data_IF_269740511557
#
_entry.id   IF_269740511557
#
_cell.length_a   1.000
_cell.length_b   1.000
_cell.length_c   1.000
_cell.angle_alpha   90.00
_cell.angle_beta   90.00
_cell.angle_gamma   90.00
#
_symmetry.space_group_name_H-M   'P 1'
#
loop_
_entity.id
_entity.type
_entity.pdbx_description
1 polymer ?
#
# COMPACT_ATOMS: atom_id res chain seq x y z
N UNK A 1 -22.09 9.80 5.60
CA UNK A 1 -21.81 8.85 6.02
C UNK A 1 -20.45 8.69 7.21
N UNK A 2 -20.08 7.67 7.98
CA UNK A 2 -19.04 7.97 8.82
C UNK A 2 -17.86 6.73 8.18
N UNK A 3 -16.56 7.78 8.34
CA UNK A 3 -15.44 7.32 7.42
C UNK A 3 -14.45 6.84 8.63
N UNK A 4 -13.94 6.00 8.60
CA UNK A 4 -12.63 5.79 9.16
C UNK A 4 -11.26 5.21 8.55
N UNK A 5 -10.36 6.13 8.47
CA UNK A 5 -9.02 6.31 7.99
C UNK A 5 -7.83 5.54 9.02
N UNK A 6 -7.62 4.19 9.35
CA UNK A 6 -6.07 3.88 9.78
C UNK A 6 -4.91 4.09 8.88
N UNK A 7 -3.64 4.82 9.13
CA UNK A 7 -2.54 5.06 8.38
C UNK A 7 -2.88 6.59 7.88
N UNK A 8 -3.59 7.15 8.53
CA UNK A 8 -4.19 8.71 7.78
C UNK A 8 -3.06 9.39 7.43
N UNK A 9 -1.98 9.23 7.83
CA UNK A 9 -0.87 9.82 7.69
C UNK A 9 0.21 9.44 6.50
N UNK A 10 -0.15 8.44 6.12
CA UNK A 10 0.90 7.64 4.64
C UNK A 10 0.39 7.84 3.42
N UNK A 11 1.09 7.94 3.06
CA UNK A 11 0.77 8.20 0.85
C UNK A 11 -0.51 8.05 0.63
N UNK A 12 -0.89 6.91 0.60
CA UNK A 12 -2.36 6.54 0.30
C UNK A 12 -3.58 6.84 1.39
N UNK A 13 -3.10 6.93 2.60
CA UNK A 13 -4.09 7.62 3.66
C UNK A 13 -4.26 9.06 3.26
N UNK A 14 -3.50 9.84 2.99
CA UNK A 14 -3.42 11.74 2.83
C UNK A 14 -4.46 12.01 1.84
N UNK A 15 -4.17 10.66 0.64
CA UNK A 15 -4.61 11.12 -0.78
C UNK A 15 -6.38 10.58 -1.05
N UNK A 16 -6.51 9.77 0.10
CA UNK A 16 -7.78 8.88 0.22
C UNK A 16 -8.30 10.17 0.98
N UNK A 17 -8.03 10.41 2.25
CA UNK A 17 -8.88 11.60 2.51
C UNK A 17 -9.10 12.63 2.10
N UNK A 18 -8.20 13.40 1.60
CA UNK A 18 -8.45 14.18 0.34
C UNK A 18 -9.69 14.01 -0.47
N UNK A 19 -9.61 13.15 -1.17
CA UNK A 19 -10.63 12.64 -1.81
C UNK A 19 -11.94 12.76 -0.79
N UNK A 20 -11.85 12.03 -0.13
CA UNK A 20 -13.62 11.67 0.27
C UNK A 20 -13.97 12.92 0.91
N UNK A 21 -13.04 13.89 1.41
CA UNK A 21 -13.16 15.21 2.01
C UNK A 21 -13.86 15.71 0.68
N UNK A 22 -13.39 15.62 -0.49
CA UNK A 22 -13.87 16.78 -1.50
C UNK A 22 -15.57 16.51 -2.26
N UNK A 23 -15.81 15.11 -1.66
CA UNK A 23 -16.99 14.21 -2.34
C UNK A 23 -17.97 14.09 -1.47
N UNK A 24 -17.27 14.27 -0.10
CA UNK A 24 -18.02 14.30 1.50
C UNK A 24 -19.13 15.57 0.99
N UNK A 25 -20.53 15.03 1.85
CA UNK A 25 -21.78 15.61 1.98
C UNK A 25 -21.40 16.58 3.70
N UNK A 26 -22.16 17.84 3.96
CA UNK A 26 -22.11 18.41 5.01
C UNK A 26 -22.01 17.46 6.37
N UNK A 27 -22.80 16.51 6.27
CA UNK A 27 -22.79 15.61 7.47
C UNK A 27 -22.54 14.78 7.17
N UNK A 28 -21.19 14.20 6.55
CA UNK A 28 -20.38 12.94 6.27
C UNK A 28 -19.08 13.39 7.87
N UNK A 29 -18.52 12.28 8.33
CA UNK A 29 -18.04 12.91 9.54
C UNK A 29 -16.28 11.32 8.66
N UNK A 30 -15.50 12.06 9.29
CA UNK A 30 -14.22 11.73 8.07
C UNK A 30 -13.06 11.51 9.43
N UNK A 31 -13.06 10.69 9.82
CA UNK A 31 -11.82 10.23 11.07
C UNK A 31 -10.45 10.00 10.50
N UNK A 32 -9.54 10.73 10.11
CA UNK A 32 -8.47 9.86 9.79
C UNK A 32 -7.38 9.69 10.82
N UNK A 33 -6.50 8.27 11.32
CA UNK A 33 -5.69 8.31 12.37
C UNK A 33 -4.64 8.08 11.70
N UNK A 34 -3.35 8.66 12.81
CA UNK A 34 -1.89 8.18 11.98
C UNK A 34 -1.59 7.13 13.49
N UNK A 35 -0.89 6.54 14.00
CA UNK A 35 0.07 5.97 15.02
C UNK A 35 0.21 6.66 16.05
N UNK A 36 0.12 8.63 16.42
CA UNK A 36 0.03 9.38 16.74
C UNK A 36 -0.87 9.36 17.42
N UNK A 37 -2.39 9.26 16.48
CA UNK A 37 -4.16 9.59 17.45
C UNK A 37 -4.50 8.30 17.73
N UNK A 38 -4.04 6.96 17.40
CA UNK A 38 -4.07 5.32 17.59
C UNK A 38 -3.17 4.76 17.12
N UNK A 39 -2.16 4.24 17.75
CA UNK A 39 -1.37 2.79 17.83
C UNK A 39 -1.97 1.53 17.88
N UNK A 40 -2.32 1.10 16.61
CA UNK A 40 -3.25 -0.27 16.66
C UNK A 40 -1.83 -1.11 17.00
N UNK A 41 -1.31 -1.32 17.67
CA UNK A 41 -0.44 -1.97 18.24
C UNK A 41 -0.63 -2.18 19.40
N UNK A 42 -1.42 -1.37 20.76
CA UNK A 42 -2.09 -1.46 21.67
C UNK A 42 -3.70 -1.33 21.06
N UNK A 43 -4.36 -2.70 21.45
CA UNK A 43 -5.31 -3.35 22.00
C UNK A 43 -6.28 -2.22 22.20
N UNK A 44 -6.34 -1.23 22.99
CA UNK A 44 -7.08 -0.96 23.18
C UNK A 44 -7.35 0.71 22.61
N UNK A 45 -6.37 0.68 22.10
CA UNK A 45 -6.18 2.19 20.97
C UNK A 45 -7.32 3.05 20.24
N UNK A 46 -8.24 1.82 19.95
CA UNK A 46 -9.48 2.10 19.27
C UNK A 46 -10.75 1.98 19.91
N UNK A 47 -10.92 2.14 21.61
CA UNK A 47 -11.94 1.76 22.36
C UNK A 47 -12.69 3.71 22.55
N UNK A 48 -12.02 4.37 22.50
CA UNK A 48 -12.42 5.42 22.41
C UNK A 48 -13.66 6.21 21.26
N UNK A 49 -13.45 4.93 20.10
CA UNK A 49 -14.24 5.50 18.59
C UNK A 49 -15.80 3.77 19.05
N UNK A 50 -15.78 3.11 20.08
CA UNK A 50 -16.46 2.39 20.23
C UNK A 50 -18.05 2.91 19.66
N UNK A 51 -17.99 3.66 19.77
CA UNK A 51 -19.70 4.30 20.55
C UNK A 51 -20.17 4.83 18.83
N UNK A 52 -18.74 5.16 18.12
CA UNK A 52 -19.07 6.09 16.76
C UNK A 52 -19.53 4.79 15.61
N UNK A 53 -20.36 4.53 15.33
CA UNK A 53 -21.15 3.64 13.93
C UNK A 53 -20.38 4.25 12.71
N UNK A 54 -19.30 3.15 12.11
CA UNK A 54 -18.65 3.55 10.95
C UNK A 54 -19.46 3.03 9.80
N UNK A 55 -19.66 3.54 9.06
CA UNK A 55 -20.16 2.69 7.38
C UNK A 55 -19.15 2.14 6.83
N UNK A 56 -17.66 2.67 6.56
CA UNK A 56 -16.69 2.63 5.93
C UNK A 56 -15.17 2.45 6.67
N UNK A 57 -14.42 1.06 6.48
CA UNK A 57 -12.96 0.99 7.78
C UNK A 57 -12.11 1.49 6.68
N UNK A 58 -11.12 2.06 6.17
CA UNK A 58 -10.14 1.92 5.19
C UNK A 58 -9.12 1.66 6.42
N UNK A 59 -8.66 -0.01 6.30
CA UNK A 59 -7.21 -0.15 6.94
C UNK A 59 -6.03 -0.20 5.75
N UNK A 60 -5.54 1.09 5.79
CA UNK A 60 -3.86 1.30 5.28
C UNK A 60 -2.93 1.42 6.43
N UNK A 61 -3.33 1.71 7.86
CA UNK A 61 -2.21 1.33 8.59
C UNK A 61 -1.20 0.15 7.89
N UNK A 62 0.52 0.12 7.98
CA UNK A 62 0.60 -0.96 8.38
C UNK A 62 2.33 -0.48 8.71
N UNK A 63 3.08 -1.49 9.33
CA UNK A 63 4.80 -1.16 10.06
C UNK A 63 5.45 -1.87 8.63
N UNK A 64 5.71 -1.25 7.36
CA UNK A 64 6.65 -1.55 6.65
C UNK A 64 7.58 0.09 6.10
N UNK A 65 8.67 0.11 5.17
CA UNK A 65 9.39 0.36 4.46
C UNK A 65 9.76 -0.29 3.11
N UNK A 66 9.82 0.70 2.28
CA UNK A 66 10.66 -0.16 0.59
C UNK A 66 12.22 -0.25 0.72
N UNK A 67 12.94 -0.92 -0.04
CA UNK A 67 14.03 -0.90 0.06
C UNK A 67 14.33 -2.41 0.35
N UNK A 68 15.87 -3.01 1.40
CA UNK A 68 15.97 -3.11 2.48
C UNK A 68 15.07 -4.09 3.72
N UNK A 69 14.39 -2.46 3.85
CA UNK A 69 13.65 -3.04 5.32
C UNK A 69 13.24 -4.33 5.90
N UNK A 70 12.57 -5.11 4.79
CA UNK A 70 12.01 -6.26 5.11
C UNK A 70 12.90 -7.28 5.50
N UNK A 71 14.41 -6.91 5.18
CA UNK A 71 15.32 -8.43 5.01
C UNK A 71 15.91 -7.90 6.27
N UNK A 72 15.90 -6.69 7.14
CA UNK A 72 16.59 -6.15 8.31
C UNK A 72 15.69 -6.38 9.58
N UNK A 73 14.14 -6.19 9.30
CA UNK A 73 13.59 -6.08 9.91
C UNK A 73 12.23 -6.87 10.31
N UNK A 74 12.43 -8.06 9.40
CA UNK A 74 11.93 -9.44 9.12
C UNK A 74 11.10 -9.48 10.30
N UNK A 75 11.29 -9.69 11.61
CA UNK A 75 10.99 -10.06 12.76
C UNK A 75 9.76 -8.67 13.65
N UNK A 76 10.73 -8.02 13.73
CA UNK A 76 9.44 -6.89 13.81
C UNK A 76 8.65 -6.31 12.84
N UNK A 77 8.53 -6.33 11.93
CA UNK A 77 7.44 -6.41 11.14
C UNK A 77 6.64 -7.32 11.37
N UNK A 78 6.73 -8.34 11.25
CA UNK A 78 5.77 -9.74 11.55
C UNK A 78 4.76 -9.25 13.17
N UNK A 79 6.16 -9.11 13.95
CA UNK A 79 5.20 -8.75 15.26
C UNK A 79 4.14 -7.26 15.07
N UNK A 80 4.44 -6.40 14.32
CA UNK A 80 4.31 -4.80 14.74
C UNK A 80 2.85 -5.14 13.55
N UNK A 81 3.04 -5.59 12.30
CA UNK A 81 1.84 -5.71 11.66
C UNK A 81 0.68 -6.90 11.84
N UNK A 82 1.14 -7.86 12.98
CA UNK A 82 0.32 -9.02 13.65
C UNK A 82 -0.74 -8.33 14.55
N UNK A 83 0.05 -7.57 14.93
CA UNK A 83 -0.81 -6.79 16.49
C UNK A 83 -1.94 -6.32 15.50
N UNK A 84 -1.22 -4.81 14.68
CA UNK A 84 -1.91 -3.71 13.84
C UNK A 84 -3.28 -4.30 13.41
N UNK A 85 -3.01 -5.63 12.24
CA UNK A 85 -3.98 -6.38 11.87
C UNK A 85 -4.97 -6.84 12.81
N UNK A 86 -4.40 -7.58 13.96
CA UNK A 86 -5.26 -8.65 15.04
C UNK A 86 -6.23 -7.70 15.63
N UNK A 87 -5.59 -6.49 16.21
CA UNK A 87 -6.40 -5.30 17.36
C UNK A 87 -7.31 -5.17 16.22
N UNK A 88 -7.20 -4.42 15.15
CA UNK A 88 -8.44 -3.72 14.08
C UNK A 88 -9.07 -4.78 13.81
N UNK A 89 -9.11 -5.92 13.54
CA UNK A 89 -10.04 -7.24 13.31
C UNK A 89 -10.71 -7.61 14.28
N UNK A 90 -10.38 -7.39 15.55
CA UNK A 90 -11.12 -7.70 17.07
C UNK A 90 -12.01 -6.90 17.21
N UNK A 91 -11.76 -5.46 17.02
CA UNK A 91 -12.36 -4.05 17.31
C UNK A 91 -13.15 -4.09 15.98
N UNK A 92 -13.31 -4.50 14.77
CA UNK A 92 -14.01 -4.16 13.74
C UNK A 92 -15.45 -5.16 13.72
N UNK A 93 -14.80 -6.76 14.40
CA UNK A 93 -15.81 -7.57 15.18
C UNK A 93 -16.57 -7.38 16.13
N UNK A 94 -15.69 -6.57 17.13
CA UNK A 94 -16.85 -5.92 18.27
C UNK A 94 -17.87 -5.59 18.41
N UNK A 95 -17.65 -4.11 17.65
CA UNK A 95 -17.92 -2.98 17.84
C UNK A 95 -18.46 -1.72 16.68
N UNK A 96 -17.94 -2.94 15.34
CA UNK A 96 -17.83 -2.41 14.03
C UNK A 96 -18.54 -3.24 13.12
N UNK A 97 -19.46 -4.51 13.76
CA UNK A 97 -19.76 -5.79 12.61
C UNK A 97 -20.48 -4.95 11.23
N UNK A 98 -21.24 -3.95 11.46
CA UNK A 98 -21.84 -3.35 10.33
C UNK A 98 -20.43 -2.43 9.24
N UNK A 99 -19.70 -1.99 9.62
CA UNK A 99 -18.93 -1.56 8.50
C UNK A 99 -18.09 -2.18 7.96
N UNK A 100 -18.39 -2.07 6.44
CA UNK A 100 -17.19 -2.27 5.27
C UNK A 100 -15.91 -1.94 5.84
N UNK A 101 -14.83 -3.09 5.89
CA UNK A 101 -13.57 -2.97 6.34
C UNK A 101 -13.16 -3.06 4.91
N UNK A 102 -12.79 -2.27 4.24
CA UNK A 102 -11.45 -2.05 2.89
C UNK A 102 -10.26 -2.11 3.55
N UNK A 103 -9.39 -2.75 3.08
CA UNK A 103 -7.95 -3.32 3.28
C UNK A 103 -6.80 -3.65 2.40
N UNK A 104 -5.63 -3.28 2.34
CA UNK A 104 -4.87 -3.08 0.91
C UNK A 104 -4.16 -4.45 1.35
N UNK A 105 -4.12 -4.90 0.51
CA UNK A 105 -3.29 -6.60 0.05
C UNK A 105 -1.11 -5.95 -0.88
N UNK A 106 -0.85 -6.73 -1.59
CA UNK A 106 0.16 -6.85 -1.90
C UNK A 106 0.78 -7.81 -3.18
N UNK A 107 0.96 -7.29 -4.09
CA UNK A 107 1.63 -8.24 -5.03
C UNK A 107 2.69 -9.08 -4.64
N UNK A 108 3.48 -8.79 -3.82
CA UNK A 108 4.12 -9.87 -2.95
C UNK A 108 3.92 -10.73 -2.36
N UNK A 109 2.63 -10.87 -1.93
CA UNK A 109 1.98 -11.98 -1.30
C UNK A 109 1.56 -13.21 -2.42
N UNK A 110 2.00 -12.88 -3.82
CA UNK A 110 1.73 -14.00 -4.70
C UNK A 110 3.03 -14.75 -4.57
N UNK A 111 2.76 -16.18 -5.16
CA UNK A 111 4.12 -17.00 -5.29
C UNK A 111 4.62 -16.59 -6.45
N UNK A 112 6.36 -16.37 -5.60
CA UNK A 112 7.33 -15.92 -6.39
C UNK A 112 7.54 -16.60 -7.90
N UNK A 113 7.64 -15.96 -8.98
CA UNK A 113 7.35 -16.42 -10.45
C UNK A 113 6.24 -17.44 -10.65
N UNK A 114 5.29 -16.97 -9.67
CA UNK A 114 3.69 -17.96 -10.04
C UNK A 114 2.42 -17.18 -10.48
N UNK A 115 1.23 -17.17 -10.84
CA UNK A 115 0.39 -16.58 -11.14
C UNK A 115 -0.01 -15.40 -10.72
N UNK A 116 -0.37 -14.40 -11.18
CA UNK A 116 -0.88 -13.37 -10.20
C UNK A 116 -2.75 -12.59 -10.28
N UNK A 117 -3.22 -14.28 -10.41
CA UNK A 117 -4.46 -14.24 -10.17
C UNK A 117 -5.04 -14.44 -9.01
N UNK A 118 -5.98 -13.37 -8.51
CA UNK A 118 -6.77 -13.32 -7.36
C UNK A 118 -6.67 -14.77 -6.55
N UNK A 119 -7.27 -15.64 -7.25
CA UNK A 119 -7.21 -17.47 -6.64
C UNK A 119 -5.87 -17.58 -6.45
N UNK A 120 -5.05 -17.32 -6.54
CA UNK A 120 -3.81 -17.84 -6.07
C UNK A 120 -2.77 -16.80 -5.37
N UNK A 121 -3.62 -16.03 -4.77
CA UNK A 121 -3.39 -15.19 -3.72
C UNK A 121 -2.59 -15.53 -2.15
N UNK A 122 -3.33 -17.19 -2.09
CA UNK A 122 -3.07 -17.19 -0.68
C UNK A 122 -2.02 -19.00 -1.39
N UNK A 123 -1.73 -19.34 -2.53
CA UNK A 123 -0.80 -20.30 -3.09
C UNK A 123 0.51 -20.27 -3.28
N UNK A 124 1.12 -21.38 -2.68
CA UNK A 124 2.63 -21.05 -2.65
C UNK A 124 3.79 -20.26 -1.99
N UNK A 125 4.61 -20.01 -2.13
CA UNK A 125 5.63 -19.40 -1.53
C UNK A 125 5.51 -17.64 -1.92
N UNK A 126 5.58 -16.62 -0.80
CA UNK A 126 5.32 -15.40 -1.28
C UNK A 126 6.83 -15.06 -1.77
N UNK A 127 7.05 -13.94 -2.49
CA UNK A 127 8.53 -13.23 -2.27
C UNK A 127 9.35 -12.76 -1.50
N UNK A 128 10.38 -14.08 -1.68
CA UNK A 128 11.15 -14.29 -0.34
C UNK A 128 12.39 -12.82 -0.13
N UNK A 129 12.33 -12.27 -0.28
CA UNK A 129 12.58 -10.37 -0.13
C UNK A 129 11.78 -9.79 1.17
N UNK A 130 10.51 -10.38 0.97
CA UNK A 130 9.40 -9.65 1.33
C UNK A 130 8.86 -10.65 2.30
N UNK A 131 9.06 -11.68 2.79
CA UNK A 131 8.60 -12.91 2.64
C UNK A 131 7.42 -12.71 4.44
N UNK A 132 7.74 -11.79 5.35
CA UNK A 132 7.22 -11.36 6.17
C UNK A 132 5.73 -10.77 6.11
N UNK A 133 6.22 -9.55 5.69
CA UNK A 133 5.29 -8.52 4.36
C UNK A 133 4.55 -9.38 4.27
N UNK A 134 4.50 -10.21 3.11
CA UNK A 134 3.56 -10.71 2.02
C UNK A 134 2.64 -11.26 3.44
N UNK A 135 3.31 -12.01 4.24
CA UNK A 135 2.48 -13.46 4.89
C UNK A 135 1.83 -12.56 5.51
N UNK A 136 1.98 -11.36 6.64
CA UNK A 136 1.03 -10.09 7.28
C UNK A 136 0.35 -10.02 6.62
N UNK A 137 0.22 -9.62 5.18
CA UNK A 137 -1.11 -9.08 4.55
C UNK A 137 -1.97 -10.26 3.62
N UNK A 138 -1.26 -11.69 3.71
CA UNK A 138 -1.98 -12.71 3.86
C UNK A 138 -2.97 -13.30 4.85
N UNK A 139 -2.78 -13.13 6.13
CA UNK A 139 -2.69 -13.34 7.44
C UNK A 139 -4.04 -12.71 7.81
N UNK A 140 -3.93 -10.92 6.94
CA UNK A 140 -5.12 -10.23 7.86
C UNK A 140 -6.12 -10.46 6.38
N UNK A 141 -5.92 -10.83 4.86
CA UNK A 141 -6.92 -11.00 4.14
C UNK A 141 -7.63 -12.69 4.59
N UNK A 142 -7.11 -13.57 5.35
CA UNK A 142 -7.63 -14.95 6.13
C UNK A 142 -8.42 -14.61 6.90
N UNK A 143 -7.99 -13.58 7.98
CA UNK A 143 -8.49 -13.06 8.72
C UNK A 143 -9.84 -12.37 8.59
N UNK A 144 -9.63 -11.68 7.60
CA UNK A 144 -11.23 -11.06 6.72
C UNK A 144 -11.90 -12.36 6.21
N UNK A 145 -11.53 -12.84 5.51
CA UNK A 145 -12.57 -14.35 5.17
C UNK A 145 -13.39 -14.82 6.01
N UNK A 146 -12.24 -15.47 7.18
CA UNK A 146 -13.24 -16.03 8.47
C UNK A 146 -14.44 -15.24 8.72
N UNK A 147 -14.35 -14.18 9.67
CA UNK A 147 -14.58 -13.40 10.36
C UNK A 147 -15.84 -12.86 8.91
N UNK A 148 -15.88 -12.40 7.77
CA UNK A 148 -17.02 -12.54 7.48
C UNK A 148 -17.94 -13.58 6.83
N UNK A 149 -17.34 -14.88 6.81
CA UNK A 149 -17.45 -16.56 7.33
C UNK A 149 -18.87 -17.02 8.35
N UNK A 150 -18.06 -16.55 9.58
CA UNK A 150 -18.56 -16.96 10.20
C UNK A 150 -19.42 -16.04 11.10
N UNK A 151 -19.26 -14.70 10.81
CA UNK A 151 -20.05 -13.69 11.52
C UNK A 151 -20.46 -12.69 10.42
N UNK A 152 -20.92 -13.12 9.39
CA UNK A 152 -21.57 -12.29 8.16
C UNK A 152 -20.66 -10.56 7.87
N UNK A 153 -19.66 -10.17 8.30
CA UNK A 153 -19.10 -9.15 8.32
C UNK A 153 -18.52 -8.70 6.72
N UNK A 154 -18.41 -7.80 6.38
CA UNK A 154 -18.53 -6.99 5.22
C UNK A 154 -17.05 -6.81 4.66
N UNK A 155 -16.27 -7.31 3.98
CA UNK A 155 -14.75 -6.71 3.22
C UNK A 155 -14.59 -6.76 1.69
N UNK A 156 -13.66 -6.11 1.66
CA UNK A 156 -12.99 -5.65 0.04
C UNK A 156 -11.39 -6.02 0.47
N UNK A 157 -10.69 -6.63 -0.34
CA UNK A 157 -8.81 -6.10 -0.29
C UNK A 157 -8.89 -6.17 -1.55
N UNK A 158 -7.93 -5.15 -2.04
CA UNK A 158 -7.27 -4.47 -2.97
C UNK A 158 -6.03 -4.67 -3.14
N UNK A 159 -5.67 -5.36 -4.34
CA UNK A 159 -4.36 -5.64 -4.47
C UNK A 159 -3.48 -4.92 -5.51
N UNK A 160 -2.81 -3.52 -5.21
CA UNK A 160 -2.50 -2.69 -6.44
C UNK A 160 -0.87 -3.08 -6.95
N UNK A 161 -0.90 -2.66 -7.68
CA UNK A 161 0.28 -2.89 -8.40
C UNK A 161 0.66 -1.51 -7.66
N UNK A 162 2.56 -1.06 -8.45
CA UNK A 162 3.28 -0.20 -7.27
C UNK A 162 2.08 1.40 -7.56
N UNK A 163 2.14 1.93 -6.49
CA UNK A 163 1.65 3.43 -6.29
C UNK A 163 2.57 4.62 -6.77
N UNK A 164 2.15 4.82 -7.34
CA UNK A 164 2.77 6.69 -7.37
C UNK A 164 2.23 7.60 -7.48
N UNK A 165 2.74 8.89 -7.35
CA UNK A 165 2.43 10.75 -6.91
C UNK A 165 2.34 11.35 -6.04
N UNK A 166 1.23 12.06 -6.26
CA UNK A 166 1.50 13.73 -5.28
C UNK A 166 1.35 12.80 -4.12
N UNK A 167 2.15 13.87 -3.31
CA UNK A 167 2.67 13.93 -1.95
C UNK A 167 3.00 12.24 -0.99
N UNK A 168 3.82 11.84 -1.67
CA UNK A 168 4.77 10.90 -1.50
C UNK A 168 5.89 11.52 -0.44
N UNK A 169 6.12 10.84 0.71
CA UNK A 169 7.06 11.71 1.60
C UNK A 169 8.52 10.78 1.34
N UNK A 170 9.33 11.55 1.11
CA UNK A 170 10.93 11.34 1.19
C UNK A 170 11.71 11.41 1.93
N UNK A 171 11.27 12.30 3.23
CA UNK A 171 11.97 11.86 4.02
C UNK A 171 12.04 10.90 5.17
N UNK A 172 12.94 10.48 5.87
CA UNK A 172 13.54 9.47 6.73
C UNK A 172 12.87 7.74 6.43
N UNK A 173 12.40 8.10 4.74
CA UNK A 173 12.04 6.38 4.59
C UNK A 173 12.80 6.68 3.58
N UNK A 174 13.06 5.07 3.07
CA UNK A 174 13.77 4.28 2.01
C UNK A 174 12.68 4.61 0.48
N UNK A 175 12.32 4.90 -0.11
CA UNK A 175 11.45 5.02 -1.52
C UNK A 175 11.26 3.75 -2.17
N UNK A 176 9.77 3.74 -2.37
CA UNK A 176 10.20 2.76 -4.07
C UNK A 176 11.10 3.40 -4.90
N UNK A 177 11.08 2.24 -5.83
CA UNK A 177 12.38 2.80 -7.22
C UNK A 177 12.04 4.03 -7.82
N UNK A 178 10.58 4.01 -8.19
CA UNK A 178 9.96 5.27 -9.05
C UNK A 178 10.39 6.59 -8.28
N UNK A 179 10.58 6.62 -6.94
CA UNK A 179 10.67 7.92 -6.30
C UNK A 179 12.38 7.62 -6.27
N UNK A 180 12.72 7.05 -5.90
CA UNK A 180 14.66 6.87 -5.89
C UNK A 180 14.95 7.28 -7.30
N UNK A 181 14.52 6.78 -8.54
CA UNK A 181 14.87 7.68 -9.50
C UNK A 181 14.99 9.06 -9.86
N UNK A 182 13.38 9.41 -9.60
CA UNK A 182 13.10 10.85 -9.60
C UNK A 182 14.17 11.29 -8.38
N UNK A 183 14.29 11.18 -7.26
CA UNK A 183 15.61 11.55 -6.16
C UNK A 183 16.61 11.85 -6.93
N UNK A 184 17.13 10.76 -7.13
CA UNK A 184 18.93 10.77 -7.94
C UNK A 184 18.89 11.87 -9.12
N UNK A 185 17.90 11.25 -10.04
CA UNK A 185 18.18 12.51 -11.25
C UNK A 185 17.88 13.57 -10.80
N UNK A 186 16.68 14.35 -9.98
CA UNK A 186 16.90 15.49 -9.88
C UNK A 186 18.17 15.74 -8.67
N UNK A 187 18.59 15.47 -7.68
CA UNK A 187 20.07 15.71 -7.19
C UNK A 187 21.36 15.77 -8.17
N UNK A 188 21.25 14.76 -9.22
CA UNK A 188 22.28 14.46 -10.23
C UNK A 188 22.19 16.06 -10.89
N UNK A 189 21.10 16.32 -11.29
CA UNK A 189 20.83 17.85 -12.25
C UNK A 189 21.54 18.43 -11.40
N UNK A 190 21.09 19.12 -9.78
CA UNK A 190 21.56 20.02 -9.03
C UNK A 190 22.99 19.96 -8.94
N UNK A 191 23.76 19.03 -8.57
CA UNK A 191 25.22 18.60 -8.30
C UNK A 191 26.14 18.38 -9.88
N UNK A 192 25.73 18.64 -11.16
CA UNK A 192 26.20 17.86 -11.97
C UNK A 192 26.43 16.73 -12.17
N UNK A 193 26.15 15.58 -11.21
CA UNK A 193 26.57 14.32 -10.93
C UNK A 193 26.49 13.35 -12.40
N UNK A 194 26.49 11.97 -11.99
CA UNK A 194 26.21 10.51 -13.09
C UNK A 194 24.84 9.89 -12.04
N UNK A 195 24.12 9.82 -12.36
CA UNK A 195 23.08 8.55 -11.69
C UNK A 195 23.56 6.94 -12.16
N UNK A 196 23.49 6.54 -10.71
CA UNK A 196 23.87 4.77 -10.68
C UNK A 196 22.84 4.32 -10.19
N UNK A 197 21.84 3.25 -11.28
CA UNK A 197 21.23 2.46 -10.63
C UNK A 197 21.24 1.16 -11.31
N UNK A 198 20.71 0.36 -10.24
CA UNK A 198 21.04 -0.76 -9.96
C UNK A 198 20.39 -2.33 -11.09
N UNK A 199 21.29 -3.03 -11.42
CA UNK A 199 20.65 -3.96 -12.74
C UNK A 199 20.90 -3.44 -13.85
N UNK A 200 20.71 -3.81 -14.87
CA UNK A 200 20.69 -3.41 -16.59
C UNK A 200 19.48 -2.30 -17.00
N UNK A 201 18.51 -2.19 -15.70
CA UNK A 201 17.55 -1.48 -16.47
C UNK A 201 16.11 -2.42 -17.32
N UNK A 202 16.47 -3.55 -17.35
CA UNK A 202 15.33 -4.50 -18.34
C UNK A 202 14.47 -5.18 -16.93
N UNK A 203 14.34 -4.96 -16.02
CA UNK A 203 13.42 -5.21 -14.89
C UNK A 203 12.11 -4.62 -15.18
N UNK A 204 11.03 -5.30 -15.11
CA UNK A 204 9.58 -4.47 -15.81
C UNK A 204 8.85 -4.72 -14.15
N UNK A 205 8.50 -3.02 -14.45
CA UNK A 205 7.18 -2.74 -13.27
C UNK A 205 6.24 -1.74 -13.68
N UNK A 206 4.67 -2.64 -12.84
CA UNK A 206 3.79 -1.57 -13.23
C UNK A 206 3.59 -0.91 -12.31
N UNK A 207 3.10 0.68 -12.93
CA UNK A 207 2.73 1.59 -12.10
C UNK A 207 1.22 1.83 -12.30
N UNK A 208 0.49 2.63 -11.00
CA UNK A 208 -0.80 3.12 -11.18
C UNK A 208 -0.08 4.21 -10.57
N UNK A 209 -1.22 5.62 -10.92
CA UNK A 209 -1.29 6.44 -10.53
C UNK A 209 -2.16 6.54 -9.45
N UNK A 210 -1.96 7.26 -8.26
CA UNK A 210 -3.28 7.47 -7.27
C UNK A 210 -4.21 7.56 -7.14
N UNK A 211 -4.42 9.02 -7.89
CA UNK A 211 -6.01 9.14 -8.35
C UNK A 211 -6.61 7.76 -9.10
N UNK A 212 -5.82 7.37 -10.16
CA UNK A 212 -6.40 6.24 -10.74
C UNK A 212 -7.15 4.87 -10.17
N UNK A 213 -6.14 4.76 -8.81
CA UNK A 213 -6.29 3.87 -7.78
C UNK A 213 -7.45 4.37 -6.95
N UNK A 214 -7.36 5.45 -6.87
CA UNK A 214 -8.97 5.62 -5.87
C UNK A 214 -9.97 5.90 -6.44
N UNK A 215 -10.31 5.80 -8.04
CA UNK A 215 -11.41 5.80 -9.06
C UNK A 215 -11.73 4.46 -8.82
N UNK A 216 -10.86 3.42 -9.16
CA UNK A 216 -11.34 1.80 -8.95
C UNK A 216 -11.56 1.64 -7.56
N UNK A 217 -11.05 2.30 -6.33
CA UNK A 217 -11.28 1.86 -4.87
C UNK A 217 -13.08 2.46 -4.54
N UNK A 218 -13.01 3.75 -4.90
CA UNK A 218 -14.85 4.33 -5.17
C UNK A 218 -15.82 3.58 -6.17
N UNK A 219 -15.53 3.13 -6.80
CA UNK A 219 -16.12 2.01 -8.18
C UNK A 219 -16.38 0.75 -7.54
N UNK A 220 -15.51 0.16 -6.72
CA UNK A 220 -15.24 -1.34 -6.67
C UNK A 220 -15.44 -1.32 -5.30
N UNK A 221 -15.68 -0.85 -4.06
CA UNK A 221 -16.53 -0.59 -2.68
C UNK A 221 -17.66 -0.72 -2.88
N UNK A 222 -18.48 0.25 -3.40
CA UNK A 222 -20.03 -0.03 -3.56
C UNK A 222 -20.55 -1.28 -4.50
N UNK A 223 -19.77 -2.43 -5.37
CA UNK A 223 -20.30 -2.97 -6.35
C UNK A 223 -19.67 -4.25 -5.88
N UNK A 224 -18.72 -4.72 -4.70
CA UNK A 224 -17.82 -5.50 -4.46
C UNK A 224 -17.81 -5.99 -3.02
N UNK A 225 -18.67 -7.55 -2.42
CA UNK A 225 -18.47 -7.52 -1.12
C UNK A 225 -17.72 -8.75 -0.72
N UNK A 226 -16.84 -8.96 0.38
CA UNK A 226 -15.87 -10.50 0.61
C UNK A 226 -15.34 -11.03 -0.65
N UNK A 227 -14.58 -9.65 -1.69
CA UNK A 227 -13.86 -10.12 -2.44
C UNK A 227 -12.38 -9.60 -1.76
N UNK A 228 -11.16 -10.67 -2.97
CA UNK A 228 -9.73 -9.74 -3.21
C UNK A 228 -9.78 -9.37 -4.67
N UNK A 229 -9.31 -8.55 -4.85
CA UNK A 229 -9.21 -7.83 -6.32
C UNK A 229 -7.94 -6.82 -6.66
N UNK A 230 -7.24 -7.12 -7.91
CA UNK A 230 -6.30 -7.17 -8.16
C UNK A 230 -6.68 -5.65 -8.74
N UNK A 231 -5.68 -4.18 -8.45
CA UNK A 231 -5.75 -2.96 -9.45
C UNK A 231 -4.37 -2.87 -9.62
N UNK A 232 -4.39 -2.92 -11.29
CA UNK A 232 -3.61 -2.52 -12.22
C UNK A 232 -3.63 -1.40 -13.25
N UNK A 233 -3.05 -0.76 -13.60
CA UNK A 233 -2.93 -0.34 -14.90
C UNK A 233 -2.75 -0.93 -16.37
N UNK A 234 -2.72 -2.49 -16.51
CA UNK A 234 -2.81 -3.08 -17.26
C UNK A 234 -1.59 -3.17 -18.87
N UNK A 235 -0.26 -2.80 -18.39
CA UNK A 235 0.77 -2.61 -18.64
C UNK A 235 2.23 -2.83 -17.58
N UNK A 236 3.29 -2.99 -17.74
CA UNK A 236 4.27 -3.04 -17.21
C UNK A 236 5.83 -2.25 -18.11
N UNK A 237 6.56 -2.05 -17.59
CA UNK A 237 7.30 -1.15 -18.42
C UNK A 237 9.08 -1.24 -17.57
N UNK A 238 10.24 -1.41 -18.67
CA UNK A 238 11.62 -1.57 -18.54
C UNK A 238 12.16 -0.23 -16.92
N UNK A 239 12.85 -0.55 -16.46
CA UNK A 239 13.18 0.14 -15.80
C UNK A 239 13.53 1.44 -15.82
N UNK A 240 14.43 1.37 -16.97
CA UNK A 240 15.03 2.10 -18.48
C UNK A 240 14.33 3.05 -19.23
N UNK A 241 13.08 2.80 -19.49
CA UNK A 241 12.19 3.25 -19.74
C UNK A 241 11.94 4.62 -19.11
N UNK A 242 11.44 4.45 -17.71
CA UNK A 242 11.21 5.22 -16.78
C UNK A 242 12.05 6.20 -16.26
N UNK A 243 13.23 5.67 -16.29
CA UNK A 243 14.63 6.35 -15.71
C UNK A 243 14.81 7.43 -17.31
N UNK A 244 14.41 6.53 -18.54
CA UNK A 244 14.44 7.50 -19.73
C UNK A 244 13.40 8.81 -19.58
N UNK A 245 11.86 8.91 -19.88
CA UNK A 245 10.97 9.50 -19.68
C UNK A 245 11.30 10.53 -18.28
N UNK A 246 11.91 10.56 -16.60
CA UNK A 246 12.32 11.29 -15.86
C UNK A 246 13.46 12.43 -16.15
N UNK A 247 14.24 11.47 -17.38
CA UNK A 247 15.20 12.61 -17.49
C UNK A 247 14.79 13.32 -18.87
N UNK A 248 14.24 13.10 -19.63
CA UNK A 248 13.23 14.05 -20.49
C UNK A 248 12.84 14.93 -20.29
N UNK A 249 11.80 14.55 -18.76
CA UNK A 249 10.33 15.83 -18.00
C UNK A 249 11.74 16.68 -17.00
N UNK A 250 13.08 16.30 -16.77
CA UNK A 250 14.01 16.63 -15.94
C UNK A 250 14.83 17.47 -16.90
N UNK A 251 14.72 17.45 -18.15
CA UNK A 251 16.34 18.16 -18.47
C UNK A 251 17.43 17.46 -18.46
N UNK A 252 17.30 16.19 -17.50
CA UNK A 252 19.02 15.64 -17.83
C UNK A 252 19.48 14.33 -19.15
N UNK A 253 21.11 14.50 -18.98
CA UNK A 253 21.14 13.65 -20.02
C UNK A 253 21.05 12.56 -19.50
N UNK A 254 20.20 11.69 -20.53
CA UNK A 254 20.50 10.08 -20.08
C UNK A 254 21.56 9.72 -20.43
N UNK A 255 22.15 9.93 -21.23
CA UNK A 255 23.97 9.30 -21.14
C UNK A 255 24.82 9.34 -19.83
N UNK A 256 24.32 10.10 -18.50
CA UNK A 256 24.78 10.17 -17.41
C UNK A 256 24.19 8.81 -16.31
N UNK A 257 23.22 8.69 -16.92
CA UNK A 257 22.90 7.05 -16.59
C UNK A 257 23.66 6.24 -16.68
N UNK A 258 24.14 5.99 -15.35
CA UNK A 258 24.76 4.21 -15.32
C UNK A 258 24.22 2.86 -14.52
N UNK A 259 24.09 2.10 -15.36
CA UNK A 259 23.46 0.98 -14.98
C UNK A 259 24.36 -0.26 -14.64
N UNK A 260 24.52 0.02 -12.87
CA UNK A 260 25.26 -1.05 -12.39
C UNK A 260 24.46 -2.57 -12.22
N UNK A 261 25.42 -3.50 -13.30
CA UNK A 261 24.61 -4.99 -13.01
C UNK A 261 25.66 -5.82 -12.45
N UNK A 262 26.74 -5.16 -11.50
CA UNK A 262 26.64 -6.06 -10.45
C UNK A 262 26.04 -5.88 -9.28
N UNK A 263 25.17 -4.60 -8.91
CA UNK A 263 24.25 -4.74 -7.77
C UNK A 263 22.65 -5.41 -8.42
N UNK A 264 22.18 -5.84 -7.68
CA UNK A 264 20.73 -6.28 -7.97
C UNK A 264 20.04 -6.13 -6.49
#
# INVERSE_FOLDING_TARGET
MNFLITGGSGFVGKNLYKRIKVNSDKNDNIISLSSKDADLRHATSLEKFNNIKFDKIYHLATWHQAGDFSLTHSGEQWINNQLINTNLLNWWLKYQSNAKLISIGTSCSYEENGSLEEKDYLTGSPTSSLFSYAMCKRMLYIGQQNLAKQFGLKYLTLVPSTLYGPGYSLQNKIPHFIFDIIKKILLAKKYNNKVELWGDGSQKRELMHINDFLNQLFLLENKYENELINLGAGQEYEIKYFAKIICDLTEFDFKKIFFNKDKY
#
